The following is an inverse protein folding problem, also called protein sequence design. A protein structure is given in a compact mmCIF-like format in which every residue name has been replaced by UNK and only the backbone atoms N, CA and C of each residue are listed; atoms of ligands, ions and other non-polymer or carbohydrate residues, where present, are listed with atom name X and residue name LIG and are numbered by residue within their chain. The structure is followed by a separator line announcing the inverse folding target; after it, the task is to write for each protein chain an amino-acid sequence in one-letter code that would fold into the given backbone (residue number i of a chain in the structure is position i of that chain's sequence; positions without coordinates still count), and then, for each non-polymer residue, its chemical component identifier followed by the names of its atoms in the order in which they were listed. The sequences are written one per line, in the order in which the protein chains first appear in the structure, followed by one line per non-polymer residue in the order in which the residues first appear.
data_IF_724624914243
#
_entry.id   IF_724624914243
#
_cell.length_a   1.000
_cell.length_b   1.000
_cell.length_c   1.000
_cell.angle_alpha   90.00
_cell.angle_beta   90.00
_cell.angle_gamma   90.00
#
_symmetry.space_group_name_H-M   'P 1'
#
loop_
_entity.id
_entity.type
_entity.pdbx_description
1 polymer ?
#
# COMPACT_ATOMS: atom_id res chain seq x y z
N UNK A 1 -8.21 -7.07 -18.10
CA UNK A 1 -7.72 -5.71 -17.43
C UNK A 1 -6.29 -6.23 -17.28
N UNK A 2 -5.51 -5.65 -18.07
CA UNK A 2 -3.68 -5.80 -18.54
C UNK A 2 -3.29 -5.50 -16.85
N UNK A 3 -3.49 -4.16 -16.49
CA UNK A 3 -2.71 -3.68 -15.03
C UNK A 3 -3.39 -4.14 -14.15
N UNK A 4 -2.80 -4.25 -13.26
CA UNK A 4 -3.68 -4.79 -11.72
C UNK A 4 -2.63 -3.59 -10.40
N UNK A 5 -3.26 -3.61 -9.35
CA UNK A 5 -3.12 -3.12 -8.09
C UNK A 5 -2.66 -3.90 -7.48
N UNK A 6 -2.15 -4.11 -5.64
CA UNK A 6 -2.07 -4.94 -4.71
C UNK A 6 -1.23 -4.69 -4.15
N UNK A 7 -2.04 -3.90 -2.89
CA UNK A 7 -1.23 -3.92 -1.54
C UNK A 7 -1.51 -5.21 -0.39
N UNK A 8 -0.20 -4.77 0.48
CA UNK A 8 0.04 -5.37 1.63
C UNK A 8 -0.03 -4.38 2.46
N UNK A 9 -0.82 -4.05 3.62
CA UNK A 9 -1.13 -3.97 5.14
C UNK A 9 -0.24 -4.52 6.00
N UNK A 10 0.85 -3.76 6.96
CA UNK A 10 1.56 -4.24 8.05
C UNK A 10 1.41 -3.35 9.01
N UNK A 11 2.24 -3.74 10.16
CA UNK A 11 2.94 -2.62 11.34
C UNK A 11 4.13 -2.30 11.03
N UNK A 12 4.94 -2.63 10.16
CA UNK A 12 6.15 -1.98 10.29
C UNK A 12 6.37 -2.59 8.71
N UNK A 13 6.98 -1.64 7.30
CA UNK A 13 7.84 -1.93 6.56
C UNK A 13 9.25 -0.93 6.80
N UNK A 14 10.20 -1.80 5.84
CA UNK A 14 11.61 -1.03 5.71
C UNK A 14 12.51 -1.62 4.51
N UNK A 15 12.85 -0.57 3.94
CA UNK A 15 14.07 -0.94 2.78
C UNK A 15 14.96 -1.06 3.23
N UNK A 16 15.65 -2.65 3.28
CA UNK A 16 16.95 -2.79 3.52
C UNK A 16 17.82 -2.18 2.82
N UNK A 17 19.52 -2.02 3.02
CA UNK A 17 20.75 -1.90 2.25
C UNK A 17 20.55 -2.50 0.60
N UNK A 18 20.60 -4.31 0.99
CA UNK A 18 20.68 -4.79 0.41
C UNK A 18 19.27 -4.75 -1.16
N UNK A 19 18.51 -3.56 -1.03
CA UNK A 19 17.59 -3.25 -2.11
C UNK A 19 16.01 -4.11 -1.67
N UNK A 20 16.07 -5.01 -0.24
CA UNK A 20 14.71 -5.84 -0.35
C UNK A 20 13.77 -4.93 0.53
N UNK A 21 12.61 -5.43 0.48
CA UNK A 21 11.82 -4.71 1.60
C UNK A 21 11.22 -5.91 2.48
N UNK A 22 11.35 -5.45 3.55
CA UNK A 22 10.89 -6.41 5.32
C UNK A 22 9.92 -5.59 5.10
N UNK A 23 8.52 -6.69 5.46
CA UNK A 23 7.65 -6.79 5.94
C UNK A 23 7.15 -7.36 7.47
N UNK A 24 6.63 -6.26 8.33
CA UNK A 24 6.44 -6.95 9.81
C UNK A 24 5.01 -7.07 10.28
N UNK A 25 4.20 -8.07 10.92
CA UNK A 25 3.03 -7.90 10.88
C UNK A 25 1.83 -7.74 9.82
N UNK A 26 2.22 -8.42 8.90
CA UNK A 26 0.96 -8.33 7.78
C UNK A 26 -0.58 -8.54 7.87
N UNK A 27 -1.52 -8.23 8.08
CA UNK A 27 -2.63 -8.13 8.01
C UNK A 27 -3.56 -8.76 6.71
N UNK A 28 -4.07 -9.71 7.12
CA UNK A 28 -5.10 -10.79 6.07
C UNK A 28 -6.48 -9.92 5.86
N UNK A 29 -6.56 -8.74 5.82
CA UNK A 29 -7.27 -8.06 5.50
C UNK A 29 -8.53 -7.34 6.52
N UNK A 30 -7.49 -7.70 7.92
CA UNK A 30 -9.05 -7.26 8.87
C UNK A 30 -7.33 -6.92 9.71
N UNK A 31 -7.57 -5.66 10.44
CA UNK A 31 -6.57 -5.13 11.48
C UNK A 31 -7.50 -4.95 12.88
N UNK A 32 -7.21 -5.55 13.49
CA UNK A 32 -8.35 -5.98 15.45
C UNK A 32 -7.26 -5.09 16.20
N UNK A 33 -7.92 -4.21 17.40
CA UNK A 33 -7.76 -3.67 18.00
C UNK A 33 -8.75 -3.63 19.46
N UNK A 34 -8.15 -3.80 21.00
CA UNK A 34 -8.53 -3.99 22.17
C UNK A 34 -9.72 -2.79 21.76
N UNK A 35 -9.78 -1.84 21.79
CA UNK A 35 -10.88 -0.68 22.43
C UNK A 35 -10.59 0.51 20.83
N UNK A 36 -11.75 1.21 21.06
CA UNK A 36 -11.15 2.74 20.32
C UNK A 36 -12.11 4.00 21.43
N UNK A 37 -11.21 4.88 21.38
CA UNK A 37 -10.22 5.52 20.99
C UNK A 37 -8.64 4.61 21.12
N UNK A 38 -8.28 4.83 19.78
CA UNK A 38 -6.76 4.42 19.84
C UNK A 38 -5.69 4.78 19.02
N UNK A 39 -4.82 4.43 18.88
CA UNK A 39 -3.64 4.71 18.11
C UNK A 39 -2.58 3.40 17.89
N UNK A 40 -2.35 3.33 16.53
CA UNK A 40 -1.66 2.14 15.79
C UNK A 40 -0.03 3.20 15.99
N UNK A 41 0.60 2.24 16.74
CA UNK A 41 2.25 3.15 16.95
C UNK A 41 2.41 3.31 15.28
N UNK A 42 2.21 2.51 14.52
CA UNK A 42 2.33 2.37 12.93
C UNK A 42 1.78 1.60 11.94
N UNK A 43 0.93 2.15 10.63
CA UNK A 43 0.67 1.52 9.74
C UNK A 43 1.20 1.56 8.43
N UNK A 44 1.75 0.56 7.74
CA UNK A 44 2.26 0.74 6.48
C UNK A 44 1.41 -0.05 5.37
N UNK A 45 1.42 0.46 4.23
CA UNK A 45 1.32 -0.12 3.09
C UNK A 45 2.22 -0.31 2.13
N UNK A 46 2.58 -1.46 1.85
CA UNK A 46 2.70 -1.53 0.16
C UNK A 46 2.35 -2.16 -0.78
N UNK A 47 2.23 -0.95 -1.44
CA UNK A 47 1.82 -0.59 -2.69
C UNK A 47 2.20 -1.26 -3.73
N UNK A 48 1.71 -2.58 -4.97
CA UNK A 48 2.40 -3.13 -6.18
C UNK A 48 1.49 -2.75 -6.99
N UNK A 49 1.98 -1.73 -8.31
CA UNK A 49 1.15 -1.75 -9.47
C UNK A 49 1.63 -2.69 -10.33
N UNK A 50 1.61 -3.65 -11.23
CA UNK A 50 1.64 -3.93 -12.59
C UNK A 50 1.46 -3.34 -13.74
N UNK A 51 2.07 -3.27 -14.78
CA UNK A 51 1.66 -3.12 -15.94
C UNK A 51 2.62 -4.06 -17.08
N UNK A 52 1.96 -3.90 -17.92
CA UNK A 52 2.46 -4.35 -19.37
C UNK A 52 3.48 -3.48 -19.65
N UNK A 53 5.23 -4.09 -20.08
CA UNK A 53 6.26 -3.36 -20.55
C UNK A 53 5.96 -2.48 -21.69
N UNK A 54 4.51 -3.13 -22.86
CA UNK A 54 3.78 -2.21 -23.69
C UNK A 54 2.97 -0.59 -23.54
N UNK A 55 2.88 -1.01 -22.00
CA UNK A 55 1.93 0.23 -21.84
C UNK A 55 2.14 0.95 -20.24
N UNK A 56 3.62 1.25 -20.46
CA UNK A 56 4.18 1.77 -18.77
C UNK A 56 3.39 3.07 -18.53
N UNK A 57 3.21 3.26 -17.23
CA UNK A 57 2.46 3.87 -16.75
C UNK A 57 2.83 4.81 -16.94
N UNK A 58 2.71 6.56 -17.03
CA UNK A 58 3.30 7.92 -17.34
C UNK A 58 2.57 8.31 -16.20
N UNK A 59 1.61 8.03 -15.39
CA UNK A 59 1.15 8.95 -14.10
C UNK A 59 0.62 7.76 -13.37
N UNK A 60 0.82 7.87 -11.65
CA UNK A 60 -0.41 7.24 -10.79
C UNK A 60 -0.55 8.26 -9.71
N UNK A 61 -1.75 7.90 -9.15
CA UNK A 61 -1.90 8.28 -7.95
C UNK A 61 -2.97 8.07 -6.90
N UNK A 62 -2.38 7.43 -5.67
CA UNK A 62 -3.28 6.85 -4.90
C UNK A 62 -3.69 7.73 -4.04
N UNK A 63 -4.47 7.28 -3.14
CA UNK A 63 -5.66 8.21 -1.95
C UNK A 63 -5.56 7.09 -1.07
N UNK A 64 -5.64 7.14 -0.10
CA UNK A 64 -6.00 6.35 1.27
C UNK A 64 -7.10 7.57 2.10
N UNK A 65 -8.56 6.29 2.30
CA UNK A 65 -9.50 7.08 2.84
C UNK A 65 -9.76 5.96 4.40
N UNK A 66 -9.99 6.62 5.28
CA UNK A 66 -10.27 6.41 6.04
C UNK A 66 -11.63 7.28 6.88
N UNK A 67 -12.76 6.48 7.49
CA UNK A 67 -13.65 7.16 8.47
C UNK A 67 -14.53 8.39 7.17
N UNK A 68 -13.88 8.14 6.04
CA UNK A 68 -14.44 9.52 4.88
C UNK A 68 -13.48 10.54 5.36
N UNK A 69 -12.38 10.28 5.61
CA UNK A 69 -10.94 11.43 5.67
C UNK A 69 -10.00 10.86 4.73
N UNK A 70 -9.32 11.62 4.09
CA UNK A 70 -8.18 11.59 3.46
C UNK A 70 -6.63 11.27 4.19
N UNK A 71 -6.72 10.05 4.62
CA UNK A 71 -5.55 9.71 5.43
C UNK A 71 -3.95 10.06 4.99
N UNK A 72 -4.08 9.22 3.49
CA UNK A 72 -2.43 9.48 2.87
C UNK A 72 -3.19 9.86 1.52
N UNK A 73 -1.94 11.03 0.63
CA UNK A 73 -2.28 10.67 -0.80
C UNK A 73 -0.50 10.51 -1.41
N UNK A 74 -0.41 10.46 -2.06
CA UNK A 74 0.98 10.07 -3.26
C UNK A 74 0.53 10.25 -4.61
N UNK A 75 1.46 10.81 -5.77
CA UNK A 75 1.72 10.69 -6.81
C UNK A 75 3.08 10.64 -7.54
N UNK A 76 2.58 9.92 -8.33
CA UNK A 76 4.07 10.07 -9.04
C UNK A 76 3.68 10.60 -11.01
N UNK A 77 4.50 11.60 -11.60
CA UNK A 77 4.57 11.96 -12.76
C UNK A 77 5.08 10.75 -13.39
N UNK A 78 5.51 11.00 -15.00
CA UNK A 78 6.35 10.34 -15.65
C UNK A 78 7.55 10.14 -15.38
N UNK A 79 8.63 10.96 -15.13
CA UNK A 79 9.74 11.50 -14.91
C UNK A 79 10.36 10.94 -13.55
N UNK A 80 9.48 10.97 -12.64
CA UNK A 80 9.59 9.41 -11.33
C UNK A 80 9.39 8.53 -11.72
N UNK A 81 8.33 7.92 -12.29
CA UNK A 81 8.05 6.83 -13.00
C UNK A 81 9.26 6.25 -13.74
N UNK A 82 9.88 6.77 -14.93
CA UNK A 82 11.17 6.20 -15.55
C UNK A 82 12.09 6.46 -14.65
N UNK A 83 12.70 7.22 -13.54
CA UNK A 83 13.61 7.19 -12.68
C UNK A 83 13.44 5.35 -11.68
N UNK A 84 11.94 5.36 -11.27
CA UNK A 84 12.22 4.08 -10.74
C UNK A 84 12.33 2.78 -11.19
N UNK A 85 12.20 2.74 -12.55
CA UNK A 85 11.95 1.61 -13.71
C UNK A 85 13.45 1.57 -13.99
N UNK A 86 14.05 2.88 -14.45
CA UNK A 86 15.70 2.80 -14.94
C UNK A 86 16.58 2.42 -13.74
N UNK A 87 16.23 2.63 -12.14
CA UNK A 87 17.23 2.10 -11.29
C UNK A 87 17.18 0.82 -11.37
N UNK A 88 16.44 -0.46 -11.91
CA UNK A 88 16.51 -1.24 -11.94
C UNK A 88 17.49 -1.46 -12.85
N UNK A 89 18.85 -2.77 -12.60
CA UNK A 89 19.94 -3.25 -13.24
C UNK A 89 19.22 -3.54 -14.73
N UNK A 90 19.26 -3.84 -15.94
CA UNK A 90 19.44 -4.20 -17.27
C UNK A 90 17.46 -4.83 -17.18
N UNK A 91 16.34 -4.64 -17.46
CA UNK A 91 15.40 -5.11 -17.69
C UNK A 91 15.73 -6.69 -18.68
N UNK A 92 15.73 -7.90 -18.13
CA UNK A 92 15.90 -9.16 -19.77
C UNK A 92 15.21 -8.69 -20.38
N UNK A 93 15.06 -8.98 -21.71
CA UNK A 93 14.61 -8.67 -22.70
C UNK A 93 13.23 -9.61 -22.90
N UNK A 94 13.06 -10.75 -21.97
CA UNK A 94 11.38 -11.21 -21.61
C UNK A 94 10.73 -10.90 -20.54
N UNK A 95 11.20 -10.14 -19.95
CA UNK A 95 10.13 -9.48 -19.20
C UNK A 95 9.43 -8.59 -19.61
N UNK A 96 7.82 -8.81 -19.78
CA UNK A 96 7.00 -8.45 -20.17
C UNK A 96 5.85 -7.25 -19.09
N UNK A 97 6.34 -7.54 -18.04
CA UNK A 97 5.30 -6.62 -17.49
C UNK A 97 6.58 -6.05 -16.35
N UNK A 98 6.23 -4.49 -15.72
CA UNK A 98 7.21 -4.14 -14.66
C UNK A 98 6.10 -4.02 -13.73
N UNK A 99 7.03 -3.99 -12.43
CA UNK A 99 6.28 -3.82 -10.56
C UNK A 99 6.79 -2.05 -10.29
N UNK A 100 5.57 -1.35 -10.34
CA UNK A 100 6.29 0.13 -9.29
C UNK A 100 5.65 -0.68 -7.85
N UNK A 101 6.36 -0.75 -6.99
CA UNK A 101 6.62 -0.78 -5.68
C UNK A 101 6.63 0.76 -5.02
N UNK A 102 5.66 1.12 -4.71
CA UNK A 102 5.21 2.06 -3.12
C UNK A 102 5.38 1.64 -2.22
N UNK A 103 5.59 2.44 -1.15
CA UNK A 103 5.33 2.24 0.19
C UNK A 103 5.15 3.60 1.10
N UNK A 104 3.84 3.44 1.71
CA UNK A 104 3.11 4.56 2.69
C UNK A 104 3.05 3.84 4.10
N UNK A 105 3.55 5.52 4.67
CA UNK A 105 3.88 4.33 6.72
C UNK A 105 3.09 5.98 7.10
N UNK A 106 2.06 5.54 7.57
CA UNK A 106 1.11 6.89 8.92
C UNK A 106 1.92 5.90 10.27
N UNK A 107 2.44 7.07 11.10
CA UNK A 107 2.72 6.82 12.21
C UNK A 107 3.00 8.02 13.24
N UNK A 108 2.06 8.48 14.24
CA UNK A 108 1.06 7.41 14.16
C UNK A 108 0.01 7.52 13.71
N UNK A 109 -0.50 6.54 13.73
CA UNK A 109 -2.04 6.76 12.81
C UNK A 109 -3.35 6.34 13.95
N UNK A 110 -3.98 7.62 13.88
CA UNK A 110 -4.53 7.01 15.43
C UNK A 110 -6.13 7.66 14.90
N UNK A 111 -6.92 6.31 15.76
CA UNK A 111 -8.46 5.54 15.00
C UNK A 111 -8.72 5.67 16.04
N UNK A 112 -10.30 6.83 15.92
CA UNK A 112 -11.31 7.24 17.31
C UNK A 112 -12.83 6.29 17.26
N UNK A 113 -12.75 5.20 15.69
CA UNK A 113 -13.71 4.31 15.32
C UNK A 113 -13.33 3.49 14.55
N UNK A 114 -14.35 2.15 14.68
CA UNK A 114 -14.00 1.33 13.84
C UNK A 114 -14.05 1.95 12.47
N UNK A 115 -13.69 1.28 10.95
CA UNK A 115 -13.59 1.51 9.76
C UNK A 115 -12.99 0.60 8.82
N UNK A 116 -13.05 1.30 7.43
CA UNK A 116 -12.25 0.66 6.38
C UNK A 116 -11.26 1.47 5.82
N UNK A 117 -10.16 1.25 6.15
CA UNK A 117 -8.95 1.59 5.08
C UNK A 117 -9.14 1.23 3.58
N UNK A 118 -9.75 2.31 2.97
CA UNK A 118 -9.68 2.23 1.25
C UNK A 118 -8.39 2.74 0.02
N UNK A 119 -8.25 1.75 -0.64
CA UNK A 119 -6.66 2.84 -1.51
C UNK A 119 -7.67 2.91 -2.90
N UNK A 120 -7.59 4.07 -3.49
CA UNK A 120 -7.82 4.36 -4.76
C UNK A 120 -6.67 4.71 -5.24
N UNK A 121 -6.71 3.84 -6.61
CA UNK A 121 -5.11 3.46 -7.20
C UNK A 121 -5.76 3.88 -8.65
N UNK A 122 -5.20 5.38 -9.07
CA UNK A 122 -5.65 5.87 -11.03
C UNK A 122 -4.06 5.52 -11.00
N UNK A 123 -4.24 5.12 -12.45
CA UNK A 123 -2.83 4.46 -13.32
C UNK A 123 -3.25 5.34 -14.80
N UNK A 124 -2.57 6.37 -15.38
CA UNK A 124 -3.38 7.12 -16.90
C UNK A 124 -4.36 7.38 -16.50
N UNK A 125 -4.98 7.59 -15.41
CA UNK A 125 -6.44 8.15 -15.58
C UNK A 125 -7.20 6.99 -15.53
N UNK A 126 -7.40 5.88 -15.33
CA UNK A 126 -7.88 4.58 -15.20
C UNK A 126 -7.62 4.47 -13.60
N UNK A 127 -9.19 4.41 -12.94
CA UNK A 127 -9.17 3.44 -11.67
C UNK A 127 -8.75 1.92 -11.39
N UNK A 128 -7.58 1.95 -10.72
CA UNK A 128 -7.49 0.58 -10.25
C UNK A 128 -8.05 -0.43 -9.38
N UNK A 129 -9.18 -1.54 -8.56
CA UNK A 129 -9.18 -2.01 -7.69
C UNK A 129 -7.98 -2.62 -7.45
N UNK A 130 -8.10 -2.35 -5.90
CA UNK A 130 -6.93 -2.38 -5.26
C UNK A 130 -7.75 -2.57 -3.21
N UNK A 131 -6.77 -3.04 -2.55
CA UNK A 131 -7.21 -3.91 -1.34
C UNK A 131 -7.36 -3.15 -0.16
N UNK A 132 -7.95 -2.92 0.63
CA UNK A 132 -8.68 -2.19 2.25
C UNK A 132 -8.43 -3.28 3.43
N UNK A 133 -7.95 -2.65 3.96
CA UNK A 133 -7.95 -2.81 5.27
C UNK A 133 -9.25 -2.39 6.18
N UNK A 134 -9.73 -3.54 6.94
CA UNK A 134 -11.17 -3.42 7.98
C UNK A 134 -10.36 -3.10 8.65
N UNK A 135 -10.72 -2.00 9.84
CA UNK A 135 -9.67 -2.00 11.28
C UNK A 135 -11.64 -1.75 12.28
N UNK A 136 -11.53 -3.43 13.24
CA UNK A 136 -12.37 -3.40 14.20
C UNK A 136 -12.24 -3.66 15.43
N UNK A 137 -13.09 -4.04 16.66
CA UNK A 137 -12.67 -4.26 18.03
C UNK A 137 -12.37 -5.81 17.49
N UNK A 138 -11.49 -5.80 18.30
CA UNK A 138 -11.24 -7.27 18.63
C UNK A 138 -12.39 -8.08 19.54
N UNK A 139 -12.59 -9.80 19.25
CA UNK A 139 -13.80 -10.26 19.57
C UNK A 139 -13.39 -10.44 21.60
N UNK A 140 -13.74 -10.55 22.29
CA UNK A 140 -14.16 -10.37 23.78
C UNK A 140 -12.89 -11.84 24.35
N UNK A 141 -12.02 -11.84 24.55
CA UNK A 141 -11.10 -13.26 24.72
C UNK A 141 -10.15 -13.01 24.04
N UNK A 142 -9.42 -12.66 23.09
CA UNK A 142 -8.75 -11.84 21.74
C UNK A 142 -7.22 -11.82 22.72
N UNK A 143 -6.71 -12.67 22.50
CA UNK A 143 -5.07 -12.32 23.08
C UNK A 143 -4.26 -11.42 22.46
N UNK A 144 -3.88 -10.42 22.47
CA UNK A 144 -3.23 -9.74 22.11
C UNK A 144 -1.74 -9.87 22.42
N UNK A 145 -0.70 -10.20 21.50
CA UNK A 145 0.77 -10.65 21.55
C UNK A 145 0.80 -11.55 23.03
N UNK A 146 1.82 -12.12 23.07
CA UNK A 146 3.04 -12.42 24.35
C UNK A 146 3.96 -11.63 24.67
#
# INVERSE_FOLDING_TARGET
MTKYAHAIFCDDARQEISGKTTLVGIYQGQCLVPQFPCTLPKLCINLSISAPRSEMPKSVSVKGTFAGEEVMSMSLDNAQIDSIINANPSPRPERKRIMLGLMAIMSPFNLKEPGRLALHVMVDGEDLPCDSLDIDVAPPGTVFGF
#
